data_IF_473478394706
#
_entry.id   IF_473478394706
#
_cell.length_a   1.000
_cell.length_b   1.000
_cell.length_c   1.000
_cell.angle_alpha   90.00
_cell.angle_beta   90.00
_cell.angle_gamma   90.00
#
_symmetry.space_group_name_H-M   'P 1'
#
loop_
_entity.id
_entity.type
_entity.pdbx_description
1 polymer ?
#
# COMPACT_ATOMS: atom_id res chain seq x y z
N UNK A 1 -27.85 10.70 -17.48
CA UNK A 1 -26.44 10.67 -17.99
C UNK A 1 -26.07 11.52 -19.40
N UNK A 2 -24.94 12.01 -19.17
CA UNK A 2 -24.50 12.93 -20.10
C UNK A 2 -23.39 13.00 -20.88
N UNK A 3 -22.01 12.47 -20.65
CA UNK A 3 -21.37 11.54 -20.71
C UNK A 3 -20.77 10.15 -21.12
N UNK A 4 -21.65 8.82 -20.49
CA UNK A 4 -21.48 7.88 -20.70
C UNK A 4 -22.91 7.36 -21.54
N UNK A 5 -22.74 6.54 -22.22
CA UNK A 5 -23.98 5.31 -23.17
C UNK A 5 -23.88 4.12 -22.46
N UNK A 6 -24.56 3.51 -23.01
CA UNK A 6 -24.80 2.06 -22.32
C UNK A 6 -23.85 1.24 -22.28
N UNK A 7 -23.61 0.15 -21.17
CA UNK A 7 -22.81 -0.48 -21.22
C UNK A 7 -21.78 -1.39 -22.12
N UNK A 8 -22.64 -1.74 -23.09
CA UNK A 8 -22.22 -2.86 -24.22
C UNK A 8 -21.37 -1.79 -25.42
N UNK A 9 -21.71 -0.43 -25.18
CA UNK A 9 -20.89 0.47 -26.36
C UNK A 9 -19.66 0.99 -25.65
N UNK A 10 -19.44 0.67 -24.56
CA UNK A 10 -18.66 1.84 -23.46
C UNK A 10 -16.95 1.56 -23.66
N UNK A 11 -16.37 2.49 -24.43
CA UNK A 11 -15.15 2.36 -24.31
C UNK A 11 -14.30 2.96 -23.28
N UNK A 12 -13.00 2.40 -22.90
CA UNK A 12 -12.75 3.08 -21.24
C UNK A 12 -10.88 2.93 -21.72
N UNK A 13 -10.49 3.86 -21.81
CA UNK A 13 -8.66 3.92 -21.45
C UNK A 13 -8.47 3.99 -20.58
N UNK A 14 -7.23 3.35 -19.84
CA UNK A 14 -6.68 3.23 -18.28
C UNK A 14 -5.57 4.15 -18.64
N UNK A 15 -5.13 5.23 -18.17
CA UNK A 15 -3.73 5.75 -18.35
C UNK A 15 -2.97 5.80 -16.51
N UNK A 16 -1.71 5.01 -17.03
CA UNK A 16 -0.87 4.68 -16.04
C UNK A 16 -1.29 3.23 -15.46
N UNK A 17 -0.02 2.55 -16.14
CA UNK A 17 -0.37 0.72 -15.63
C UNK A 17 0.11 0.12 -15.10
N UNK A 18 0.97 0.84 -13.89
CA UNK A 18 1.07 0.48 -12.50
C UNK A 18 -0.30 -0.85 -12.03
N UNK A 19 0.79 -1.08 -10.85
CA UNK A 19 -0.03 -2.19 -9.96
C UNK A 19 -1.51 -2.05 -10.32
N UNK A 20 -1.98 -0.81 -9.74
CA UNK A 20 -3.65 -0.13 -9.50
C UNK A 20 -4.32 -0.14 -11.03
N UNK A 21 -3.76 0.26 -11.61
CA UNK A 21 -4.17 0.44 -13.29
C UNK A 21 -4.35 -1.00 -14.78
N UNK A 22 -3.34 -2.09 -14.04
CA UNK A 22 -3.35 -3.00 -14.33
C UNK A 22 -4.64 -4.14 -13.82
N UNK A 23 -5.12 -4.04 -12.51
CA UNK A 23 -6.19 -4.44 -11.66
C UNK A 23 -7.41 -3.78 -13.00
N UNK A 24 -7.43 -2.45 -12.40
CA UNK A 24 -8.53 -1.97 -13.36
C UNK A 24 -8.69 -2.80 -14.50
N UNK A 25 -7.84 -2.45 -15.32
CA UNK A 25 -7.88 -2.21 -16.82
C UNK A 25 -8.00 -3.94 -17.15
N UNK A 26 -7.56 -4.99 -16.43
CA UNK A 26 -7.48 -6.46 -16.46
C UNK A 26 -9.67 -6.34 -16.07
N UNK A 27 -10.13 -6.00 -15.02
CA UNK A 27 -11.33 -6.56 -14.20
C UNK A 27 -12.44 -5.76 -15.35
N UNK A 28 -12.42 -5.02 -15.94
CA UNK A 28 -12.97 -4.15 -16.83
C UNK A 28 -13.06 -4.97 -18.20
N UNK A 29 -11.59 -5.28 -18.75
CA UNK A 29 -11.97 -6.13 -20.08
C UNK A 29 -12.53 -7.46 -19.57
N UNK A 30 -12.08 -8.00 -18.23
CA UNK A 30 -13.33 -9.55 -18.09
C UNK A 30 -15.18 -8.95 -17.89
N UNK A 31 -15.01 -7.89 -17.57
CA UNK A 31 -16.52 -7.69 -17.67
C UNK A 31 -16.73 -7.46 -18.63
N UNK A 32 -15.89 -7.43 -19.75
CA UNK A 32 -16.52 -7.57 -21.24
C UNK A 32 -16.48 -6.01 -21.79
N UNK A 33 -15.79 -4.79 -21.23
CA UNK A 33 -15.46 -3.48 -21.93
C UNK A 33 -14.58 -3.49 -22.82
N UNK A 34 -14.73 -2.89 -23.66
CA UNK A 34 -13.28 -2.47 -24.89
C UNK A 34 -12.43 -1.33 -23.57
N UNK A 35 -11.26 -2.36 -23.25
CA UNK A 35 -10.20 -1.58 -22.66
C UNK A 35 -9.04 -1.10 -23.49
N UNK A 36 -8.64 0.56 -23.11
CA UNK A 36 -6.99 0.64 -23.97
C UNK A 36 -6.22 0.69 -22.72
N UNK A 37 -5.09 0.30 -22.61
CA UNK A 37 -4.22 0.63 -21.58
C UNK A 37 -3.37 1.30 -21.85
N UNK A 38 -3.01 2.45 -21.14
CA UNK A 38 -1.83 3.60 -21.82
C UNK A 38 -0.85 3.66 -20.81
N UNK A 39 0.74 3.33 -21.18
CA UNK A 39 1.40 3.53 -20.74
C UNK A 39 3.01 4.49 -21.29
N UNK A 40 3.35 4.98 -20.51
CA UNK A 40 4.82 5.83 -20.90
C UNK A 40 6.30 4.53 -20.75
N UNK A 41 5.69 3.48 -20.17
CA UNK A 41 6.95 2.35 -19.88
C UNK A 41 6.72 1.81 -20.54
N UNK A 42 7.93 1.73 -22.45
CA UNK A 42 7.30 0.75 -23.52
C UNK A 42 7.85 -0.41 -22.57
N UNK A 43 8.73 -0.68 -22.26
CA UNK A 43 9.03 -1.67 -21.33
C UNK A 43 8.13 -2.51 -20.70
N UNK A 44 6.90 -2.11 -19.90
CA UNK A 44 6.00 -2.49 -19.29
C UNK A 44 5.02 -2.79 -20.14
N UNK A 45 4.68 -1.91 -21.68
CA UNK A 45 4.31 -2.58 -22.27
C UNK A 45 4.22 -3.95 -23.14
N UNK A 46 6.10 -3.92 -23.57
CA UNK A 46 6.29 -5.20 -24.22
C UNK A 46 5.82 -6.50 -23.71
N UNK A 47 6.48 -6.25 -22.39
CA UNK A 47 6.17 -7.48 -21.34
C UNK A 47 4.63 -7.90 -20.97
N UNK A 48 3.91 -7.12 -21.43
CA UNK A 48 2.34 -7.26 -21.20
C UNK A 48 1.98 -7.81 -22.82
N UNK A 49 2.46 -7.56 -23.24
CA UNK A 49 2.40 -7.86 -24.93
C UNK A 49 2.70 -8.94 -25.17
N UNK A 50 4.18 -9.53 -24.44
CA UNK A 50 4.62 -10.76 -24.47
C UNK A 50 3.85 -12.15 -23.49
N UNK A 51 3.16 -11.95 -22.69
CA UNK A 51 2.62 -12.77 -22.04
C UNK A 51 3.28 -12.23 -20.59
N UNK A 52 4.21 -11.53 -20.16
CA UNK A 52 4.33 -11.12 -18.84
C UNK A 52 3.87 -10.10 -17.98
N UNK A 53 3.90 -10.43 -16.65
CA UNK A 53 3.44 -9.71 -16.03
C UNK A 53 4.05 -9.26 -14.54
N UNK A 54 4.68 -8.45 -14.67
CA UNK A 54 5.37 -7.92 -13.16
C UNK A 54 5.01 -7.88 -11.52
N UNK A 55 4.30 -7.51 -11.58
CA UNK A 55 2.49 -7.86 -10.52
C UNK A 55 2.47 -8.88 -10.33
N UNK A 56 2.98 -8.98 -8.89
CA UNK A 56 2.13 -10.00 -7.35
C UNK A 56 0.54 -9.94 -7.10
N UNK A 57 -0.12 -10.64 -7.71
CA UNK A 57 -1.75 -10.35 -7.47
C UNK A 57 -1.86 -11.34 -8.12
N UNK A 58 -3.04 -12.42 -7.21
CA UNK A 58 -3.22 -13.54 -7.32
C UNK A 58 -4.52 -13.21 -8.57
N UNK A 59 -4.34 -13.80 -9.46
CA UNK A 59 -5.50 -13.94 -10.73
C UNK A 59 -5.40 -13.12 -12.09
N UNK A 60 -4.27 -11.82 -11.17
CA UNK A 60 -4.32 -10.48 -12.34
C UNK A 60 -3.96 -11.22 -13.72
N UNK A 61 -2.28 -11.96 -13.34
CA UNK A 61 -2.00 -12.16 -15.09
C UNK A 61 -2.67 -12.85 -15.71
N UNK A 62 -3.60 -13.62 -15.30
CA UNK A 62 -4.37 -14.48 -16.36
C UNK A 62 -5.58 -13.54 -16.92
N UNK A 63 -6.13 -12.67 -15.94
CA UNK A 63 -7.31 -11.76 -16.31
C UNK A 63 -6.74 -10.69 -17.18
N UNK A 64 -5.59 -9.96 -17.33
CA UNK A 64 -4.77 -10.01 -18.46
C UNK A 64 -4.59 -10.48 -19.82
N UNK A 65 -4.15 -11.47 -19.50
CA UNK A 65 -3.36 -11.89 -21.17
C UNK A 65 -5.09 -12.67 -21.56
N UNK A 66 -6.12 -13.22 -20.90
CA UNK A 66 -7.42 -13.09 -21.07
C UNK A 66 -7.71 -12.21 -21.95
N UNK A 67 -7.74 -10.75 -21.24
CA UNK A 67 -8.26 -9.57 -22.12
C UNK A 67 -7.13 -9.29 -23.24
N UNK A 68 -6.20 -9.23 -23.29
CA UNK A 68 -5.19 -9.54 -24.39
C UNK A 68 -5.61 -10.18 -25.53
N UNK A 69 -5.80 -11.17 -25.14
CA UNK A 69 -5.76 -12.64 -26.58
C UNK A 69 -7.52 -12.47 -26.84
N UNK A 70 -8.31 -11.97 -26.16
CA UNK A 70 -9.54 -11.16 -26.74
C UNK A 70 -9.73 -10.12 -27.20
N UNK A 71 -8.52 -9.23 -27.20
CA UNK A 71 -8.76 -8.20 -27.79
C UNK A 71 -9.83 -7.30 -27.43
N UNK A 72 -10.53 -7.56 -25.70
CA UNK A 72 -11.06 -6.37 -25.26
C UNK A 72 -9.92 -5.64 -24.26
N UNK A 73 -9.00 -6.17 -24.08
CA UNK A 73 -7.89 -5.05 -23.50
C UNK A 73 -6.63 -5.01 -24.57
N UNK A 74 -6.26 -3.69 -24.86
CA UNK A 74 -5.21 -3.53 -26.38
C UNK A 74 -4.12 -2.54 -24.98
N UNK A 75 -3.25 -2.47 -25.23
CA UNK A 75 -2.07 -1.83 -24.33
C UNK A 75 -1.07 -0.95 -25.33
N UNK A 76 -0.93 -0.32 -24.73
CA UNK A 76 -0.43 0.97 -26.22
C UNK A 76 0.52 1.99 -25.27
N UNK A 77 2.01 2.56 -25.50
CA UNK A 77 2.24 3.70 -25.11
C UNK A 77 2.03 5.13 -25.66
N UNK A 78 0.95 4.73 -26.78
CA UNK A 78 0.14 5.97 -27.51
C UNK A 78 -0.68 6.71 -26.61
N UNK A 79 -0.39 7.66 -26.05
CA UNK A 79 -1.57 8.92 -25.22
C UNK A 79 -2.45 8.76 -26.36
N UNK A 80 -2.74 9.60 -27.51
CA UNK A 80 -3.34 9.80 -28.75
C UNK A 80 -4.96 8.67 -28.98
N UNK A 81 -4.37 7.26 -27.86
CA UNK A 81 -5.56 6.40 -27.98
C UNK A 81 -6.42 6.24 -27.27
N UNK A 82 -6.23 7.27 -25.81
CA UNK A 82 -7.34 8.07 -24.63
C UNK A 82 -8.61 8.60 -25.91
N UNK A 83 -8.41 9.38 -26.87
CA UNK A 83 -9.14 10.14 -27.62
C UNK A 83 -9.81 8.98 -28.06
N UNK A 84 -9.74 7.82 -28.39
CA UNK A 84 -10.81 6.76 -28.42
C UNK A 84 -12.00 6.08 -27.72
N UNK A 85 -12.11 6.86 -26.38
CA UNK A 85 -12.70 6.10 -25.05
C UNK A 85 -13.87 7.31 -25.10
N UNK A 86 -14.72 6.73 -24.09
CA UNK A 86 -16.05 7.56 -24.02
C UNK A 86 -15.68 7.66 -22.42
N UNK A 87 -14.77 6.76 -21.35
CA UNK A 87 -14.43 7.27 -20.40
C UNK A 87 -12.84 7.19 -20.31
N UNK A 88 -12.02 7.68 -19.35
CA UNK A 88 -10.64 8.33 -19.21
C UNK A 88 -10.45 7.80 -17.69
N UNK A 89 -9.87 6.92 -17.25
CA UNK A 89 -10.06 6.93 -16.27
C UNK A 89 -7.98 7.33 -15.70
N UNK A 90 -7.63 7.67 -14.61
CA UNK A 90 -6.11 8.18 -14.61
C UNK A 90 -6.13 7.73 -13.34
N UNK A 91 -4.63 7.04 -13.57
CA UNK A 91 -3.93 6.17 -11.99
C UNK A 91 -2.49 6.21 -11.93
N UNK A 92 -1.81 7.28 -12.77
CA UNK A 92 -0.64 7.43 -12.56
C UNK A 92 -0.13 7.94 -11.39
N UNK A 93 1.05 7.55 -10.79
CA UNK A 93 1.65 7.75 -9.50
C UNK A 93 1.68 9.24 -9.09
N UNK A 94 1.46 10.04 -8.24
CA UNK A 94 1.85 10.66 -7.22
C UNK A 94 2.39 10.72 -5.89
N UNK A 95 4.00 10.68 -6.20
CA UNK A 95 4.73 10.87 -5.09
C UNK A 95 4.53 12.13 -4.29
N UNK A 96 5.05 12.27 -3.23
CA UNK A 96 5.23 13.89 -1.69
C UNK A 96 6.56 13.90 -2.45
N UNK A 97 6.77 14.95 -2.31
CA UNK A 97 8.60 15.56 -1.73
C UNK A 97 8.82 15.42 -0.40
N UNK A 98 9.96 15.88 0.43
CA UNK A 98 9.90 15.54 1.49
C UNK A 98 9.40 16.69 2.51
N UNK A 99 9.25 17.58 2.03
CA UNK A 99 8.10 19.02 3.01
C UNK A 99 6.65 18.21 2.80
N UNK A 100 6.55 16.47 2.70
CA UNK A 100 4.65 17.01 1.86
C UNK A 100 3.96 17.35 0.84
N UNK A 101 4.55 17.91 0.02
CA UNK A 101 3.80 18.36 -0.78
C UNK A 101 4.06 17.91 -2.05
N UNK A 102 3.05 17.56 -2.99
CA UNK A 102 2.59 16.76 -3.97
C UNK A 102 3.80 16.91 -5.27
N UNK A 103 4.34 15.84 -5.70
CA UNK A 103 5.34 16.04 -6.56
C UNK A 103 4.38 15.73 -8.04
N UNK A 104 3.87 16.66 -8.39
CA UNK A 104 2.57 16.95 -9.96
C UNK A 104 3.25 16.49 -11.19
N UNK A 105 4.77 16.12 -11.28
CA UNK A 105 5.05 16.26 -12.48
C UNK A 105 4.92 15.49 -13.68
N UNK A 106 4.46 13.98 -13.42
CA UNK A 106 3.82 13.31 -13.71
C UNK A 106 2.23 13.33 -14.19
N UNK A 107 1.21 13.48 -12.91
CA UNK A 107 -0.08 13.70 -12.88
C UNK A 107 0.25 15.33 -14.40
N UNK A 108 0.52 16.03 -13.80
CA UNK A 108 0.38 17.14 -14.82
C UNK A 108 0.82 16.70 -16.56
N UNK A 109 2.27 15.93 -16.37
CA UNK A 109 2.36 15.45 -17.87
C UNK A 109 1.23 14.41 -18.32
N UNK A 110 0.77 13.43 -17.79
CA UNK A 110 -0.46 13.08 -18.42
C UNK A 110 -1.59 14.06 -18.77
N UNK A 111 -2.16 14.68 -17.74
CA UNK A 111 -3.07 15.47 -18.01
C UNK A 111 -3.15 16.16 -19.33
N UNK A 112 -1.71 17.00 -19.58
CA UNK A 112 -1.30 17.87 -20.79
C UNK A 112 -1.62 17.15 -22.14
N UNK A 113 -1.31 15.65 -22.12
CA UNK A 113 -1.11 15.08 -22.93
C UNK A 113 -2.52 14.25 -23.39
N UNK A 114 -3.14 14.41 -22.50
CA UNK A 114 -4.49 13.98 -22.42
C UNK A 114 -5.31 14.71 -23.39
N UNK A 115 -5.49 16.48 -22.80
CA UNK A 115 -6.18 17.48 -23.30
C UNK A 115 -5.82 17.51 -24.93
N UNK A 116 -4.92 17.19 -25.19
CA UNK A 116 -4.67 17.04 -26.84
C UNK A 116 -5.52 16.16 -27.81
N UNK A 117 -5.84 15.02 -26.82
CA UNK A 117 -6.70 14.25 -27.48
C UNK A 117 -8.43 14.06 -27.45
N UNK A 118 -8.39 15.31 -26.13
CA UNK A 118 -9.81 15.32 -25.39
C UNK A 118 -10.98 15.85 -26.48
N UNK A 119 -11.87 15.34 -26.51
CA UNK A 119 -13.09 15.23 -27.28
C UNK A 119 -14.46 15.80 -26.30
N UNK A 120 -15.13 15.87 -26.89
CA UNK A 120 -16.95 16.56 -26.46
C UNK A 120 -17.70 15.02 -25.91
N UNK A 121 -18.23 14.91 -24.79
CA UNK A 121 -19.01 13.99 -24.54
C UNK A 121 -17.73 12.81 -23.54
N UNK A 122 -16.50 12.89 -23.43
CA UNK A 122 -15.75 12.09 -22.67
C UNK A 122 -16.12 12.52 -21.07
N UNK A 123 -16.23 11.06 -20.12
CA UNK A 123 -16.11 11.34 -18.71
C UNK A 123 -14.48 10.96 -18.49
N UNK A 124 -13.92 11.66 -17.95
CA UNK A 124 -12.34 12.06 -17.39
C UNK A 124 -12.81 11.92 -15.64
N UNK A 125 -11.28 10.57 -15.17
CA UNK A 125 -11.84 10.13 -13.60
C UNK A 125 -10.51 9.96 -13.26
N UNK A 126 -10.55 11.24 -12.86
CA UNK A 126 -8.75 10.90 -11.56
C UNK A 126 -9.30 10.08 -10.28
N UNK A 127 -8.16 8.78 -10.13
CA UNK A 127 -7.89 7.83 -9.35
C UNK A 127 -7.09 8.10 -8.61
N UNK A 128 -6.10 8.95 -8.94
CA UNK A 128 -4.51 8.93 -8.26
C UNK A 128 -5.03 9.56 -7.44
N UNK A 129 -3.88 9.35 -6.03
CA UNK A 129 -4.08 9.85 -4.77
C UNK A 129 -3.66 11.33 -4.54
N UNK A 130 -4.46 12.34 -4.50
CA UNK A 130 -3.71 13.87 -4.56
C UNK A 130 -4.75 14.54 -3.53
N UNK A 131 -4.09 15.61 -2.89
CA UNK A 131 -4.50 16.83 -1.92
C UNK A 131 -5.82 17.11 -2.46
N UNK A 132 -6.25 17.49 -1.29
CA UNK A 132 -8.15 18.01 -1.60
C UNK A 132 -8.02 19.74 -2.56
N UNK A 133 -8.43 19.90 -3.42
CA UNK A 133 -8.73 20.84 -4.47
C UNK A 133 -7.83 20.35 -5.74
N UNK A 134 -7.40 19.90 -5.94
CA UNK A 134 -6.00 18.94 -6.72
C UNK A 134 -6.82 19.15 -8.68
N UNK A 135 -7.66 18.07 -8.26
CA UNK A 135 -8.45 18.19 -9.64
C UNK A 135 -9.19 19.14 -10.19
N UNK A 136 -9.71 20.14 -9.00
CA UNK A 136 -10.15 21.56 -9.78
C UNK A 136 -9.13 22.03 -9.83
N UNK A 137 -8.25 22.60 -9.35
CA UNK A 137 -6.98 23.53 -9.58
C UNK A 137 -6.19 23.55 -10.39
N UNK A 138 -5.65 21.98 -10.63
CA UNK A 138 -4.97 21.79 -11.04
C UNK A 138 -5.00 20.87 -13.01
N UNK A 139 -5.80 19.74 -12.52
CA UNK A 139 -6.52 18.82 -13.88
C UNK A 139 -7.29 19.44 -14.39
N UNK A 140 -8.07 20.58 -14.01
CA UNK A 140 -9.51 20.80 -14.49
C UNK A 140 -8.66 22.15 -15.66
N UNK A 141 -8.02 22.86 -15.12
CA UNK A 141 -7.51 23.94 -16.02
C UNK A 141 -6.68 23.39 -16.98
N UNK A 142 -5.73 22.06 -16.92
CA UNK A 142 -5.10 21.64 -17.63
C UNK A 142 -5.71 21.43 -19.05
N UNK A 143 -6.81 20.21 -18.82
CA UNK A 143 -7.63 19.63 -19.56
C UNK A 143 -8.61 20.72 -20.23
N UNK A 144 -8.89 22.03 -19.69
CA UNK A 144 -9.67 23.05 -20.60
C UNK A 144 -8.42 23.80 -21.69
N UNK A 145 -7.14 23.52 -20.87
CA UNK A 145 -6.33 23.78 -22.60
C UNK A 145 -6.82 23.61 -23.85
N UNK A 146 -7.51 22.20 -23.99
CA UNK A 146 -8.24 21.69 -25.38
C UNK A 146 -8.95 23.11 -25.83
N UNK A 147 -9.41 23.75 -24.74
CA UNK A 147 -10.74 24.41 -25.59
C UNK A 147 -12.12 24.16 -25.38
N UNK A 148 -11.85 23.23 -24.80
CA UNK A 148 -13.04 22.35 -24.24
C UNK A 148 -13.92 23.04 -22.41
N UNK A 149 -15.09 23.14 -22.05
CA UNK A 149 -15.28 23.63 -20.95
C UNK A 149 -15.72 22.56 -20.18
N UNK A 150 -15.19 21.90 -19.04
CA UNK A 150 -15.27 21.29 -17.82
C UNK A 150 -16.82 21.11 -17.54
N UNK A 151 -17.31 19.94 -17.45
CA UNK A 151 -19.40 20.32 -16.85
C UNK A 151 -20.08 20.58 -18.06
N UNK A 152 -19.86 21.50 -19.13
CA UNK A 152 -20.14 21.46 -20.35
C UNK A 152 -20.26 20.33 -21.44
N UNK A 153 -18.62 20.48 -21.83
CA UNK A 153 -18.30 19.24 -23.11
C UNK A 153 -17.66 18.35 -22.82
N UNK A 154 -16.78 18.10 -21.30
CA UNK A 154 -16.73 16.58 -20.59
C UNK A 154 -16.95 16.69 -19.13
N UNK A 155 -16.90 15.41 -19.17
CA UNK A 155 -17.44 15.02 -17.30
C UNK A 155 -15.67 15.30 -16.80
N UNK A 156 -16.00 15.48 -15.41
CA UNK A 156 -14.93 15.31 -14.41
C UNK A 156 -15.25 14.71 -12.75
N UNK A 157 -14.62 13.91 -12.69
CA UNK A 157 -15.12 12.87 -11.39
C UNK A 157 -13.76 12.85 -10.92
N UNK A 158 -13.49 12.70 -9.67
CA UNK A 158 -12.68 12.03 -8.50
C UNK A 158 -12.80 10.72 -7.74
N UNK A 159 -12.51 9.18 -8.45
CA UNK A 159 -13.16 8.00 -7.41
C UNK A 159 -11.40 7.69 -6.83
N UNK A 160 -11.75 7.95 -5.55
CA UNK A 160 -10.30 7.20 -4.97
C UNK A 160 -9.91 5.71 -5.06
N UNK A 161 -8.72 5.49 -4.77
CA UNK A 161 -8.07 4.58 -5.32
C UNK A 161 -8.58 3.78 -3.44
N UNK A 162 -8.98 2.38 -2.90
CA UNK A 162 -8.94 2.05 -1.78
C UNK A 162 -8.19 0.35 -1.45
N UNK A 163 -7.47 0.11 -3.00
CA UNK A 163 -7.39 -1.63 -2.80
C UNK A 163 -6.12 -1.61 -2.20
N UNK A 164 -6.06 -2.75 -1.66
CA UNK A 164 -4.85 -3.45 -0.96
C UNK A 164 -3.67 -4.25 -1.79
N UNK A 165 -2.54 -4.06 -2.43
CA UNK A 165 -1.51 -5.26 -2.66
C UNK A 165 -2.12 -6.45 -2.04
N UNK A 166 -2.11 -7.91 -3.06
CA UNK A 166 -2.67 -8.72 -2.87
C UNK A 166 -4.13 -9.60 -2.52
N UNK A 167 -4.96 -8.39 -2.12
CA UNK A 167 -6.09 -8.30 -2.41
C UNK A 167 -7.06 -7.81 -3.47
N UNK A 168 -6.34 -6.68 -3.98
CA UNK A 168 -6.92 -5.87 -5.18
C UNK A 168 -8.22 -6.41 -6.08
N UNK A 169 -7.76 -7.15 -6.73
CA UNK A 169 -9.31 -8.15 -7.50
C UNK A 169 -10.35 -8.23 -6.83
N UNK A 170 -10.34 -8.82 -5.55
CA UNK A 170 -11.27 -8.87 -4.82
C UNK A 170 -11.83 -7.47 -3.92
N UNK A 171 -11.37 -6.92 -3.70
CA UNK A 171 -11.27 -5.70 -2.77
C UNK A 171 -12.76 -4.99 -4.04
N UNK A 172 -11.98 -4.64 -5.57
CA UNK A 172 -12.73 -4.19 -6.50
C UNK A 172 -14.00 -4.39 -6.95
N UNK A 173 -14.02 -5.63 -6.57
CA UNK A 173 -15.29 -6.41 -7.11
C UNK A 173 -16.03 -6.49 -5.91
N UNK A 174 -15.67 -6.27 -4.35
CA UNK A 174 -16.50 -6.21 -3.37
C UNK A 174 -17.02 -4.74 -2.48
N UNK A 175 -15.67 -3.83 -2.36
CA UNK A 175 -16.25 -2.71 -1.67
C UNK A 175 -16.59 -1.94 -2.86
N UNK A 176 -17.53 -0.75 -1.57
CA UNK A 176 -18.07 0.26 -2.78
C UNK A 176 -17.33 1.45 -3.00
N UNK A 177 -17.18 1.92 -4.30
CA UNK A 177 -16.57 3.34 -4.58
C UNK A 177 -17.08 4.12 -4.60
N UNK A 178 -16.10 5.32 -4.28
CA UNK A 178 -16.54 6.90 -3.53
C UNK A 178 -16.40 7.39 -4.95
N UNK A 179 -17.17 8.13 -5.38
CA UNK A 179 -17.12 9.08 -6.59
C UNK A 179 -17.66 10.75 -6.37
N UNK A 180 -16.66 11.36 -6.62
CA UNK A 180 -17.08 12.98 -6.89
C UNK A 180 -17.35 13.32 -7.59
N UNK A 181 -18.01 14.53 -8.09
CA UNK A 181 -17.75 15.19 -9.84
C UNK A 181 -17.79 16.84 -9.77
N UNK A 182 -17.03 16.88 -10.63
CA UNK A 182 -17.21 18.53 -11.05
C UNK A 182 -18.26 19.14 -10.87
N UNK A 183 -19.21 18.76 -11.54
CA UNK A 183 -20.93 18.96 -11.25
C UNK A 183 -21.75 18.08 -10.54
N UNK A 184 -23.29 18.00 -10.52
CA UNK A 184 -23.93 16.82 -10.34
C UNK A 184 -23.97 15.76 -11.41
N UNK A 185 -23.89 16.34 -12.74
CA UNK A 185 -23.80 15.27 -13.84
C UNK A 185 -22.60 14.83 -14.23
N UNK A 186 -21.49 15.15 -13.57
CA UNK A 186 -20.12 14.27 -13.84
C UNK A 186 -20.55 13.49 -12.31
N UNK A 187 -20.82 13.73 -11.56
CA UNK A 187 -20.91 12.89 -10.22
C UNK A 187 -21.82 11.76 -10.56
N UNK A 188 -23.08 11.80 -10.87
CA UNK A 188 -23.81 10.91 -11.18
C UNK A 188 -23.24 9.95 -12.37
N UNK A 189 -22.67 10.34 -13.61
CA UNK A 189 -21.94 9.37 -14.59
C UNK A 189 -20.86 8.82 -13.97
N UNK A 190 -20.17 9.54 -13.11
CA UNK A 190 -19.03 8.56 -12.89
C UNK A 190 -19.46 7.37 -11.89
N UNK A 191 -20.51 7.67 -10.98
CA UNK A 191 -21.17 6.67 -10.48
C UNK A 191 -22.22 5.65 -11.39
N UNK A 192 -22.65 6.11 -12.38
CA UNK A 192 -23.17 4.94 -13.40
C UNK A 192 -22.37 4.56 -13.77
N UNK A 193 -21.40 5.11 -14.06
CA UNK A 193 -20.26 4.07 -14.84
C UNK A 193 -19.41 2.78 -14.18
N UNK A 194 -19.40 2.95 -12.98
CA UNK A 194 -18.60 2.25 -11.95
C UNK A 194 -19.88 0.93 -11.38
N UNK A 195 -21.06 1.51 -11.59
CA UNK A 195 -22.26 0.28 -11.54
C UNK A 195 -22.14 -0.21 -12.34
N UNK A 196 -22.41 -0.28 -13.58
CA UNK A 196 -22.54 -1.00 -15.09
C UNK A 196 -21.33 -1.34 -15.18
N UNK A 197 -19.95 -1.10 -14.71
CA UNK A 197 -18.77 -2.14 -15.22
C UNK A 197 -18.41 -3.17 -14.07
N UNK A 198 -18.65 -2.60 -12.69
CA UNK A 198 -18.43 -3.75 -11.76
C UNK A 198 -19.08 -4.36 -11.09
N UNK A 199 -20.55 -3.19 -10.93
CA UNK A 199 -21.59 -3.51 -10.19
C UNK A 199 -21.69 -3.76 -8.79
N UNK A 200 -20.40 -2.74 -8.17
CA UNK A 200 -20.58 -2.82 -7.09
C UNK A 200 -21.31 -1.45 -6.24
N UNK A 201 -21.64 -1.40 -4.83
CA UNK A 201 -22.16 0.13 -4.44
C UNK A 201 -21.48 1.04 -5.06
N UNK A 202 -22.19 2.38 -5.37
CA UNK A 202 -21.40 3.40 -5.25
C UNK A 202 -21.74 4.36 -4.72
N UNK A 203 -20.68 5.24 -3.72
CA UNK A 203 -21.27 5.84 -2.65
C UNK A 203 -21.03 7.11 -3.41
N UNK A 204 -21.79 8.79 -3.90
CA UNK A 204 -21.97 9.47 -4.67
C UNK A 204 -21.89 10.41 -3.71
N UNK A 205 -20.71 11.52 -4.21
CA UNK A 205 -20.17 12.61 -2.96
C UNK A 205 -20.21 13.80 -3.75
N UNK A 206 -20.78 15.16 -3.40
CA UNK A 206 -21.30 16.47 -3.31
C UNK A 206 -20.04 17.23 -4.61
N UNK A 207 -18.77 16.68 -4.36
CA UNK A 207 -17.78 17.59 -4.66
C UNK A 207 -16.54 16.60 -4.88
N UNK A 208 -15.79 16.83 -5.97
CA UNK A 208 -14.42 16.60 -5.82
C UNK A 208 -13.72 16.35 -4.94
N UNK A 209 -13.70 17.49 -4.01
CA UNK A 209 -12.95 17.75 -2.85
C UNK A 209 -13.34 16.79 -1.71
N UNK A 210 -14.73 16.32 -1.58
CA UNK A 210 -15.50 15.37 -0.43
C UNK A 210 -14.58 14.01 -1.08
N UNK A 211 -14.61 14.03 -2.31
CA UNK A 211 -13.83 12.25 -2.66
C UNK A 211 -12.58 12.56 -2.72
N UNK A 212 -11.73 13.28 -2.85
CA UNK A 212 -9.93 13.44 -2.32
C UNK A 212 -9.81 13.20 -0.97
N UNK A 213 -10.48 13.95 0.10
CA UNK A 213 -10.47 14.02 1.45
C UNK A 213 -10.62 12.32 2.20
N UNK A 214 -11.67 12.09 1.09
CA UNK A 214 -12.16 10.21 1.58
C UNK A 214 -10.69 9.52 1.66
N UNK A 215 -10.04 9.09 0.49
CA UNK A 215 -8.67 8.46 0.01
C UNK A 215 -7.55 8.98 1.32
N UNK A 216 -7.56 10.44 1.47
CA UNK A 216 -6.82 10.92 2.69
C UNK A 216 -7.41 10.07 3.81
N UNK A 217 -8.42 10.66 4.56
CA UNK A 217 -8.87 10.24 5.73
C UNK A 217 -8.86 8.64 6.20
N UNK A 218 -9.16 7.70 4.76
CA UNK A 218 -8.82 5.71 5.28
C UNK A 218 -7.25 5.95 5.50
N UNK A 219 -6.64 6.94 4.70
CA UNK A 219 -5.03 6.20 5.20
C UNK A 219 -4.78 7.10 6.75
N UNK A 220 -5.05 8.33 6.90
CA UNK A 220 -4.50 8.74 8.06
C UNK A 220 -5.19 7.94 9.02
N UNK A 221 -6.38 7.41 9.28
CA UNK A 221 -6.84 6.68 10.54
C UNK A 221 -6.41 5.40 10.27
N UNK A 222 -6.01 4.96 9.32
CA UNK A 222 -5.15 3.52 9.61
C UNK A 222 -3.88 3.90 10.19
N UNK A 223 -3.18 5.18 9.41
CA UNK A 223 -1.88 5.06 10.31
C UNK A 223 -1.95 5.60 11.50
N UNK A 224 -2.49 6.63 12.28
CA UNK A 224 -3.06 7.09 13.32
C UNK A 224 -3.23 5.73 14.21
N UNK A 225 -4.39 4.99 14.03
CA UNK A 225 -4.54 4.11 15.03
C UNK A 225 -3.74 2.44 14.81
N UNK A 226 -2.88 2.68 13.84
CA UNK A 226 -1.34 1.73 14.06
C UNK A 226 -0.73 2.09 15.22
N UNK A 227 -0.55 3.58 15.18
CA UNK A 227 0.46 4.53 16.10
C UNK A 227 -0.28 4.33 17.46
N UNK A 228 -1.58 4.09 17.63
CA UNK A 228 -1.83 3.92 18.75
C UNK A 228 -1.75 2.36 19.11
N UNK A 229 -2.18 1.98 18.81
CA UNK A 229 -1.51 0.08 18.46
C UNK A 229 -0.11 -0.23 19.16
N UNK A 230 0.52 0.75 18.40
CA UNK A 230 1.95 0.70 18.72
C UNK A 230 2.33 1.52 20.07
N UNK A 231 1.81 2.70 21.11
CA UNK A 231 1.86 3.25 22.00
C UNK A 231 1.30 2.46 23.07
N UNK A 232 0.06 1.60 23.06
CA UNK A 232 -0.29 0.59 23.63
C UNK A 232 0.76 -0.58 23.70
N UNK A 233 1.54 -0.75 22.85
CA UNK A 233 2.23 -2.50 23.18
C UNK A 233 3.80 -1.20 23.96
N UNK A 234 4.28 -0.29 23.56
CA UNK A 234 5.38 0.48 24.51
C UNK A 234 4.49 0.73 26.05
N UNK A 235 3.41 1.21 26.45
CA UNK A 235 2.90 1.30 27.44
C UNK A 235 2.83 -0.41 27.83
N UNK A 236 1.41 -1.19 27.71
CA UNK A 236 1.74 -2.25 28.71
C UNK A 236 2.66 -3.31 29.09
N UNK A 237 3.72 -2.99 28.11
CA UNK A 237 5.19 -4.02 28.55
C UNK A 237 5.59 -2.21 29.73
N UNK A 238 5.31 -1.60 30.53
CA UNK A 238 5.96 -0.96 31.71
C UNK A 238 5.32 -1.48 33.17
N UNK A 239 3.93 -2.67 32.35
CA UNK A 239 3.18 -3.18 33.41
C UNK A 239 3.94 -4.94 33.27
N UNK A 240 4.41 -5.05 32.46
CA UNK A 240 4.49 -6.61 31.88
C UNK A 240 3.24 -7.24 31.09
N UNK A 241 2.10 -6.47 30.37
CA UNK A 241 1.43 -6.99 29.83
C UNK A 241 1.19 -7.03 28.57
N UNK A 242 0.58 -8.13 28.23
CA UNK A 242 0.68 -8.49 26.72
C UNK A 242 -0.37 -7.44 26.14
N UNK A 243 0.29 -6.72 24.91
CA UNK A 243 -0.71 -5.39 24.43
C UNK A 243 -1.46 -6.40 23.34
N UNK A 244 -1.64 -7.15 23.07
CA UNK A 244 -2.79 -8.19 22.51
C UNK A 244 -3.49 -8.83 23.07
N UNK A 245 -3.67 -8.66 24.42
CA UNK A 245 -4.83 -9.02 24.92
C UNK A 245 -5.31 -7.92 25.30
N UNK A 246 -5.09 -6.75 25.91
CA UNK A 246 -5.43 -5.44 26.06
C UNK A 246 -6.43 -5.15 24.75
N UNK A 247 -5.66 -4.93 23.53
CA UNK A 247 -6.50 -4.58 22.50
C UNK A 247 -7.66 -5.56 21.95
N UNK A 248 -7.61 -6.64 22.47
CA UNK A 248 -8.64 -7.76 22.17
C UNK A 248 -9.76 -7.25 22.77
N UNK A 249 -9.75 -7.19 24.36
CA UNK A 249 -10.32 -6.46 24.87
C UNK A 249 -11.40 -5.30 25.32
N UNK A 250 -10.04 -4.47 24.45
CA UNK A 250 -10.94 -3.02 24.15
C UNK A 250 -11.49 -3.23 23.00
N UNK A 251 -11.36 -3.81 22.13
CA UNK A 251 -11.48 -4.00 20.88
C UNK A 251 -13.57 -4.53 20.86
N UNK A 252 -13.86 -5.08 21.96
CA UNK A 252 -15.01 -5.63 22.21
C UNK A 252 -16.18 -4.63 22.42
N UNK A 253 -15.83 -3.26 22.70
CA UNK A 253 -16.56 -2.41 22.70
C UNK A 253 -17.77 -1.89 21.85
N UNK A 254 -19.02 -2.45 21.39
CA UNK A 254 -19.47 -1.26 20.24
C UNK A 254 -19.42 0.03 20.19
N UNK A 255 -19.01 0.60 19.36
CA UNK A 255 -19.15 2.22 18.97
C UNK A 255 -20.01 2.76 17.67
N UNK A 256 -20.87 3.40 17.79
CA UNK A 256 -21.56 3.83 16.73
C UNK A 256 -22.48 2.77 16.35
N UNK A 257 -21.60 2.57 14.96
CA UNK A 257 -22.73 1.75 13.99
C UNK A 257 -21.51 0.37 14.17
N UNK A 258 -20.14 0.10 14.76
CA UNK A 258 -19.38 -0.68 14.65
C UNK A 258 -18.66 -1.04 15.95
N UNK A 259 -17.58 -1.73 15.84
CA UNK A 259 -16.45 -2.07 17.09
C UNK A 259 -15.52 -0.82 17.15
N UNK A 260 -15.23 -1.11 18.30
CA UNK A 260 -13.92 -0.68 18.67
C UNK A 260 -12.91 -1.13 17.99
N UNK A 261 -11.97 -0.87 16.90
CA UNK A 261 -10.73 -1.35 16.16
C UNK A 261 -9.74 -0.78 16.14
N UNK A 262 -8.59 -0.89 17.05
CA UNK A 262 -7.84 -0.88 17.29
C UNK A 262 -6.56 -1.55 17.29
N UNK A 263 -6.03 -1.25 15.71
CA UNK A 263 -5.33 -2.02 15.20
C UNK A 263 -4.17 -2.88 16.04
N UNK A 264 -3.20 -4.02 15.21
CA UNK A 264 -2.16 -4.65 16.44
C UNK A 264 -0.86 -3.60 16.03
N UNK A 265 0.12 -3.57 16.98
CA UNK A 265 1.57 -3.43 16.78
C UNK A 265 2.24 -3.62 15.80
N UNK A 266 3.50 -2.88 15.21
CA UNK A 266 4.03 -3.54 14.41
C UNK A 266 5.70 -2.64 14.71
N UNK A 267 6.45 -3.98 14.29
CA UNK A 267 8.15 -2.87 13.51
C UNK A 267 8.20 -1.61 13.22
N UNK A 268 7.17 -0.79 12.55
CA UNK A 268 7.04 0.19 11.93
C UNK A 268 5.68 -0.17 10.90
N UNK A 269 5.30 0.97 9.80
CA UNK A 269 4.60 1.77 8.89
C UNK A 269 5.49 1.67 7.98
N UNK A 270 5.19 1.08 6.66
CA UNK A 270 5.93 0.86 5.63
C UNK A 270 4.98 1.07 4.34
N UNK A 271 5.01 0.51 3.31
CA UNK A 271 4.50 1.03 2.19
C UNK A 271 4.48 2.63 1.58
N UNK A 272 4.13 2.58 0.14
CA UNK A 272 4.31 4.30 -0.33
C UNK A 272 3.00 4.91 -0.15
N UNK A 273 1.94 4.15 0.70
CA UNK A 273 0.50 5.09 0.60
C UNK A 273 0.49 5.59 2.25
N UNK A 274 0.94 4.84 3.27
CA UNK A 274 0.74 4.95 5.06
C UNK A 274 1.90 6.06 5.31
N UNK A 275 2.92 5.93 4.78
CA UNK A 275 4.17 6.72 4.66
C UNK A 275 3.96 8.20 4.08
N UNK A 276 3.25 8.59 3.35
CA UNK A 276 2.99 9.55 2.41
C UNK A 276 1.84 10.48 3.17
N UNK A 277 0.49 10.05 2.83
CA UNK A 277 -0.60 10.53 2.63
C UNK A 277 -0.95 11.15 4.18
N UNK A 278 -0.61 10.99 4.99
CA UNK A 278 -0.32 11.61 6.53
C UNK A 278 0.19 13.22 6.56
N UNK A 279 0.84 12.70 5.48
CA UNK A 279 1.61 14.52 5.34
C UNK A 279 1.58 15.35 4.31
N UNK A 280 0.75 14.27 3.33
CA UNK A 280 -0.38 15.43 2.23
C UNK A 280 -1.45 16.01 3.21
N UNK A 281 -2.14 15.43 3.94
CA UNK A 281 -3.01 15.91 4.75
C UNK A 281 -2.30 17.16 5.20
N UNK A 282 -1.32 16.86 6.36
CA UNK A 282 -0.46 17.57 7.26
C UNK A 282 -0.32 18.99 6.56
N UNK A 283 0.46 18.80 4.92
CA UNK A 283 1.11 19.78 4.39
C UNK A 283 -0.51 20.52 3.46
N UNK A 284 -1.39 20.10 3.24
CA UNK A 284 -2.39 20.88 2.48
C UNK A 284 -3.16 21.62 3.26
N UNK A 285 -3.21 20.96 4.75
CA UNK A 285 -3.90 21.83 5.97
C UNK A 285 -3.31 23.26 6.69
N UNK A 286 -1.73 23.20 6.64
CA UNK A 286 -0.91 23.98 6.73
C UNK A 286 -0.98 25.35 6.09
N UNK A 287 -1.17 25.03 4.23
CA UNK A 287 -0.87 25.66 3.38
C UNK A 287 -2.35 26.42 3.30
N UNK A 288 -3.01 26.48 3.77
CA UNK A 288 -4.58 27.02 4.45
C UNK A 288 -4.92 27.30 5.75
N UNK A 289 -3.85 27.40 6.81
CA UNK A 289 -3.60 28.13 7.54
C UNK A 289 -3.87 26.95 9.17
N UNK A 290 -4.57 26.00 8.74
CA UNK A 290 -4.40 24.87 9.82
C UNK A 290 -4.03 24.06 10.52
N UNK A 291 -3.54 24.16 11.67
CA UNK A 291 -2.96 23.01 12.06
C UNK A 291 -3.51 21.60 12.67
N UNK A 292 -2.72 20.48 11.86
CA UNK A 292 -3.39 19.27 12.52
C UNK A 292 -1.85 18.51 13.11
N UNK A 293 -2.39 17.88 14.40
CA UNK A 293 -1.39 17.40 14.99
C UNK A 293 -1.78 16.20 14.58
N UNK A 294 -2.50 15.21 14.60
CA UNK A 294 -2.96 13.70 14.97
C UNK A 294 -2.13 12.73 13.92
N UNK A 295 -1.74 13.78 12.35
CA UNK A 295 -1.21 13.25 11.47
C UNK A 295 0.14 12.93 11.69
N UNK A 296 0.90 13.82 11.93
CA UNK A 296 2.64 14.16 12.30
C UNK A 296 3.05 13.58 13.67
N UNK A 297 2.11 13.53 14.65
CA UNK A 297 2.00 12.31 15.55
C UNK A 297 1.99 11.47 15.29
N UNK A 298 0.86 10.28 14.51
CA UNK A 298 0.92 9.33 14.04
C UNK A 298 2.42 8.76 13.73
N UNK A 299 2.52 9.71 12.71
CA UNK A 299 4.26 9.33 11.72
C UNK A 299 5.27 9.53 12.97
N UNK A 300 5.16 10.29 13.64
CA UNK A 300 6.47 10.16 14.76
C UNK A 300 6.68 8.95 15.56
N UNK A 301 5.58 8.31 16.03
CA UNK A 301 5.18 7.35 16.70
C UNK A 301 5.72 5.96 16.01
N UNK A 302 4.85 5.92 14.63
CA UNK A 302 5.30 4.99 13.52
C UNK A 302 6.79 4.55 13.25
N UNK A 303 7.21 5.82 12.88
CA UNK A 303 8.60 6.01 12.47
C UNK A 303 9.48 5.39 13.91
N UNK A 304 8.99 5.65 14.82
CA UNK A 304 9.79 5.51 16.12
C UNK A 304 10.09 4.03 16.45
N UNK A 305 9.06 3.04 15.92
CA UNK A 305 8.86 1.64 16.08
C UNK A 305 10.54 0.16 15.27
N UNK A 306 10.94 1.38 14.38
CA UNK A 306 11.60 0.18 14.23
C UNK A 306 13.02 0.14 15.18
N UNK A 307 13.74 1.45 15.75
CA UNK A 307 14.37 1.61 16.80
C UNK A 307 13.96 0.94 18.13
N UNK A 308 12.75 1.04 18.45
CA UNK A 308 12.09 0.60 19.45
C UNK A 308 12.22 -1.13 19.52
N UNK A 309 11.98 -1.61 18.53
CA UNK A 309 12.44 -3.26 17.89
C UNK A 309 13.78 -3.52 18.18
N UNK A 310 14.08 -2.60 17.56
CA UNK A 310 15.81 -3.29 17.65
C UNK A 310 16.71 -3.22 19.28
N UNK A 311 15.66 -1.97 19.83
CA UNK A 311 16.21 -2.33 21.68
C UNK A 311 15.51 -3.44 22.23
N UNK A 312 14.37 -3.65 21.50
CA UNK A 312 13.42 -5.28 22.45
C UNK A 312 14.62 -6.28 22.43
N UNK A 313 15.51 -6.20 20.71
CA UNK A 313 16.63 -7.37 20.65
C UNK A 313 17.43 -7.40 22.08
N UNK A 314 18.16 -5.91 22.02
CA UNK A 314 19.23 -5.74 22.64
C UNK A 314 18.72 -6.08 24.25
N UNK A 315 18.02 -5.97 24.44
CA UNK A 315 17.47 -6.02 26.31
C UNK A 315 17.07 -7.62 26.42
N UNK A 316 16.81 -8.22 25.08
CA UNK A 316 16.50 -9.73 25.19
C UNK A 316 17.76 -10.56 25.37
N UNK A 317 19.13 -10.01 24.15
CA UNK A 317 19.89 -10.60 24.90
C UNK A 317 20.56 -10.17 26.10
N UNK A 318 20.69 -9.56 26.06
CA UNK A 318 21.00 -8.82 27.96
C UNK A 318 20.84 -9.99 28.76
N UNK A 319 19.34 -9.87 29.05
CA UNK A 319 18.58 -11.33 30.30
C UNK A 319 19.16 -12.00 29.74
N UNK A 320 19.52 -12.99 28.79
CA UNK A 320 19.72 -13.64 28.47
C UNK A 320 21.53 -14.06 28.49
N UNK A 321 22.30 -13.41 29.33
CA UNK A 321 23.72 -12.84 29.54
C UNK A 321 24.64 -12.91 28.22
N UNK A 322 23.57 -13.11 27.05
CA UNK A 322 24.73 -12.54 25.82
C UNK A 322 24.96 -11.04 25.57
N UNK A 323 25.98 -10.70 25.27
CA UNK A 323 26.88 -9.26 24.78
C UNK A 323 25.75 -8.82 23.14
N UNK A 324 25.16 -7.78 23.79
CA UNK A 324 24.75 -7.46 22.26
C UNK A 324 25.80 -7.44 21.32
N UNK A 325 27.09 -6.34 21.98
CA UNK A 325 27.74 -5.69 20.53
C UNK A 325 28.66 -7.18 20.06
N UNK A 326 28.23 -8.64 20.60
CA UNK A 326 29.00 -9.65 19.92
C UNK A 326 28.28 -10.87 19.10
N UNK A 327 26.51 -10.24 19.11
CA UNK A 327 25.95 -11.24 18.92
C UNK A 327 24.96 -11.31 17.42
N UNK A 328 24.82 -12.29 17.06
CA UNK A 328 24.62 -12.50 15.56
C UNK A 328 22.75 -12.34 15.08
N UNK A 329 22.33 -11.59 14.65
CA UNK A 329 21.08 -11.28 14.25
C UNK A 329 20.04 -11.68 13.33
N UNK A 330 19.61 -12.57 13.01
CA UNK A 330 19.25 -13.37 11.35
C UNK A 330 17.49 -12.51 11.23
N UNK A 331 17.35 -11.43 10.53
CA UNK A 331 16.73 -10.82 10.21
C UNK A 331 15.38 -11.41 9.13
N UNK A 332 14.57 -12.05 9.69
CA UNK A 332 14.09 -12.71 8.23
C UNK A 332 12.71 -12.10 8.17
N UNK A 333 11.67 -12.14 6.64
CA UNK A 333 10.81 -10.97 6.37
C UNK A 333 11.18 -10.00 6.34
N UNK A 334 11.62 -9.34 4.79
CA UNK A 334 12.32 -7.83 4.97
C UNK A 334 11.18 -7.26 4.29
N UNK A 335 9.91 -7.40 3.93
CA UNK A 335 9.10 -6.36 3.10
C UNK A 335 8.43 -6.06 4.07
N UNK A 336 7.71 -4.92 3.38
CA UNK A 336 6.36 -4.11 4.46
C UNK A 336 5.35 -4.83 5.09
N UNK A 337 5.21 -5.74 3.95
CA UNK A 337 3.74 -6.94 4.19
C UNK A 337 4.15 -7.88 4.49
N UNK A 338 3.07 -8.74 4.77
CA UNK A 338 3.42 -10.40 4.54
C UNK A 338 3.33 -10.90 3.18
N UNK A 339 4.09 -11.89 2.83
CA UNK A 339 3.48 -12.39 1.25
C UNK A 339 3.63 -11.84 0.09
N UNK A 340 4.62 -10.61 0.12
CA UNK A 340 4.62 -10.02 -1.24
C UNK A 340 6.42 -9.57 -1.06
N UNK A 341 7.18 -9.37 -2.21
CA UNK A 341 8.35 -9.00 -2.08
C UNK A 341 8.97 -7.53 -2.32
N UNK A 342 7.87 -6.68 -1.54
CA UNK A 342 7.75 -5.09 -1.75
C UNK A 342 8.77 -4.53 -0.79
N UNK A 343 9.56 -3.87 -0.96
CA UNK A 343 10.51 -2.89 -0.34
C UNK A 343 10.68 -1.45 -0.18
N UNK A 344 9.39 -0.97 -0.55
CA UNK A 344 8.72 0.88 -0.36
C UNK A 344 8.72 0.70 0.57
N UNK A 345 9.74 1.55 1.32
CA UNK A 345 9.44 2.59 2.54
C UNK A 345 9.19 1.38 3.59
N UNK A 346 9.89 -0.12 3.47
CA UNK A 346 9.83 -0.74 4.65
C UNK A 346 10.39 -0.73 5.44
N UNK A 347 10.14 -0.89 7.03
CA UNK A 347 10.34 0.01 8.44
C UNK A 347 11.68 -1.39 8.66
N UNK A 348 11.80 -2.33 7.97
CA UNK A 348 12.89 -3.18 8.25
C UNK A 348 14.20 -2.75 8.20
N UNK A 349 14.32 -1.67 7.10
CA UNK A 349 15.70 -0.85 7.03
C UNK A 349 16.12 -0.04 8.05
N UNK A 350 14.89 0.62 8.57
CA UNK A 350 15.65 1.66 9.61
C UNK A 350 15.60 0.45 11.05
N UNK A 351 15.01 -0.68 11.14
CA UNK A 351 15.39 -1.68 11.86
C UNK A 351 16.55 -2.22 11.83
N UNK A 352 17.31 -2.86 10.43
CA UNK A 352 18.24 -3.31 10.58
C UNK A 352 19.46 -2.43 10.82
N UNK A 353 19.20 -1.07 10.47
CA UNK A 353 20.25 0.08 11.05
C UNK A 353 20.74 0.25 12.31
N UNK A 354 19.33 -0.07 12.80
CA UNK A 354 19.51 0.11 14.41
C UNK A 354 20.28 -1.05 15.50
N UNK A 355 19.55 -2.16 14.63
CA UNK A 355 20.42 -3.31 15.06
C UNK A 355 22.05 -3.69 14.55
N UNK A 356 22.72 -2.79 13.31
CA UNK A 356 24.04 -2.69 13.03
C UNK A 356 24.54 -1.80 13.83
N UNK A 357 23.99 -0.85 14.55
CA UNK A 357 24.88 -0.16 15.49
C UNK A 357 24.68 -0.83 16.92
N UNK A 358 24.44 -1.57 17.34
CA UNK A 358 23.83 -2.82 17.99
C UNK A 358 24.17 -3.73 18.51
N UNK A 359 24.93 -4.31 17.50
CA UNK A 359 25.10 -5.80 17.51
C UNK A 359 26.09 -6.27 16.82
N UNK A 360 26.53 -7.51 16.85
CA UNK A 360 27.74 -7.93 16.30
C UNK A 360 27.59 -7.80 14.65
N UNK A 361 26.62 -8.94 14.43
CA UNK A 361 26.39 -9.58 12.94
C UNK A 361 25.07 -9.19 12.57
N UNK A 362 24.32 -8.75 11.49
CA UNK A 362 23.01 -8.98 11.19
C UNK A 362 23.31 -9.77 10.01
N UNK A 363 22.52 -10.64 9.74
CA UNK A 363 21.87 -11.36 8.57
C UNK A 363 20.94 -11.25 7.69
N UNK A 364 20.19 -11.19 6.88
CA UNK A 364 19.36 -10.58 6.24
C UNK A 364 18.57 -11.94 5.38
N UNK A 365 17.64 -12.43 5.06
CA UNK A 365 16.31 -13.16 4.56
C UNK A 365 15.11 -13.16 4.42
N UNK A 366 15.03 -13.43 2.93
CA UNK A 366 13.57 -13.36 2.45
C UNK A 366 13.80 -14.20 1.22
N UNK A 367 12.56 -15.46 1.32
CA UNK A 367 12.16 -15.69 -0.27
C UNK A 367 11.65 -14.92 -1.35
N UNK A 368 10.99 -13.93 -0.82
CA UNK A 368 10.11 -12.96 -1.92
C UNK A 368 10.67 -12.28 -2.75
N UNK A 369 12.10 -11.07 -1.97
CA UNK A 369 12.71 -10.20 -2.22
C UNK A 369 13.02 -10.18 -3.46
N UNK A 370 13.70 -9.36 -4.45
CA UNK A 370 14.83 -9.64 -5.41
C UNK A 370 15.71 -9.44 -4.73
N UNK A 371 16.91 -10.25 -5.30
CA UNK A 371 18.34 -10.62 -4.17
C UNK A 371 19.14 -8.90 -4.66
N UNK A 372 19.10 -8.09 -6.09
CA UNK A 372 19.94 -7.12 -6.31
C UNK A 372 19.20 -6.05 -5.68
N UNK A 373 17.66 -5.88 -5.57
CA UNK A 373 17.06 -5.26 -4.66
C UNK A 373 18.09 -4.50 -3.12
N UNK A 374 17.04 -6.08 -2.35
CA UNK A 374 17.52 -6.42 -1.26
C UNK A 374 19.11 -6.29 -1.29
N UNK A 375 20.20 -6.05 -2.09
CA UNK A 375 21.73 -5.59 -1.50
C UNK A 375 21.63 -4.56 -1.63
N UNK A 376 20.96 -3.47 -2.55
CA UNK A 376 20.76 -2.20 -2.82
C UNK A 376 20.60 -1.50 -1.83
N UNK A 377 19.33 -1.76 -1.48
CA UNK A 377 18.96 -1.10 0.12
C UNK A 377 19.57 -1.50 1.20
N UNK A 378 19.90 -2.58 1.34
CA UNK A 378 20.69 -3.26 2.88
C UNK A 378 21.99 -2.79 3.40
N UNK A 379 22.27 -2.88 1.92
CA UNK A 379 24.03 -3.25 1.93
C UNK A 379 24.63 -3.80 1.93
N UNK A 380 24.17 -5.02 1.89
CA UNK A 380 24.45 -6.71 2.25
C UNK A 380 23.63 -7.73 1.52
N UNK A 381 24.17 -8.69 0.89
CA UNK A 381 23.73 -10.00 0.13
C UNK A 381 22.76 -10.67 0.89
N UNK A 382 21.39 -11.46 0.12
CA UNK A 382 20.64 -12.26 1.23
C UNK A 382 20.97 -13.30 1.41
N UNK A 383 21.01 -13.89 2.44
CA UNK A 383 21.34 -15.39 3.16
C UNK A 383 20.92 -16.33 1.71
N UNK A 384 21.53 -17.46 1.27
CA UNK A 384 21.07 -18.13 0.38
C UNK A 384 19.77 -19.31 0.55
N UNK A 385 19.65 -19.08 1.87
CA UNK A 385 18.26 -20.56 2.26
C UNK A 385 18.24 -19.65 3.92
N UNK A 386 17.37 -20.18 4.46
CA UNK A 386 17.05 -19.64 5.80
C UNK A 386 17.83 -20.13 6.76
N UNK A 387 18.53 -21.59 6.86
CA UNK A 387 19.15 -22.49 7.52
C UNK A 387 20.28 -21.58 7.18
N UNK A 388 21.02 -21.36 6.01
CA UNK A 388 22.33 -20.37 6.24
C UNK A 388 21.98 -18.69 7.24
N UNK A 389 20.66 -18.38 6.92
CA UNK A 389 20.61 -16.48 8.13
C UNK A 389 20.84 -16.98 9.58
N UNK A 390 19.93 -18.25 9.68
CA UNK A 390 19.85 -18.43 11.12
C UNK A 390 21.33 -19.14 11.83
N UNK A 391 21.88 -19.65 11.16
CA UNK A 391 23.41 -20.15 11.67
C UNK A 391 24.00 -19.56 12.30
N UNK A 392 23.68 -20.47 13.74
CA UNK A 392 24.66 -19.70 15.31
C UNK A 392 24.32 -18.41 15.48
N UNK A 393 23.07 -18.10 15.05
CA UNK A 393 22.16 -16.58 15.40
C UNK A 393 21.55 -16.61 16.68
N UNK A 394 22.07 -15.87 17.90
CA UNK A 394 21.49 -15.56 18.89
C UNK A 394 20.13 -14.96 18.88
N UNK A 395 19.92 -14.08 17.65
CA UNK A 395 18.36 -13.91 17.64
C UNK A 395 17.74 -14.20 16.33
N UNK A 396 16.57 -14.82 16.29
CA UNK A 396 15.88 -14.54 15.24
C UNK A 396 15.02 -13.39 14.64
N UNK A 397 15.04 -12.84 14.19
CA UNK A 397 13.81 -11.54 13.95
C UNK A 397 12.93 -11.97 13.06
N UNK A 398 11.61 -11.78 13.38
CA UNK A 398 11.00 -12.12 12.49
C UNK A 398 9.39 -10.74 12.23
N UNK A 399 10.12 -9.89 11.21
CA UNK A 399 9.51 -8.81 10.39
C UNK A 399 8.66 -8.68 9.48
N UNK A 400 8.82 -9.67 8.90
CA UNK A 400 7.20 -10.02 8.06
C UNK A 400 6.92 -11.66 8.08
N UNK A 401 5.81 -12.20 8.29
CA UNK A 401 5.63 -13.54 8.22
C UNK A 401 5.41 -13.57 6.94
N UNK A 402 5.90 -14.29 5.84
CA UNK A 402 5.16 -15.13 4.99
C UNK A 402 4.61 -16.30 5.15
N UNK A 403 3.89 -16.68 3.93
CA UNK A 403 3.22 -18.45 4.43
C UNK A 403 4.97 -19.25 4.30
N UNK A 404 5.94 -19.20 3.31
CA UNK A 404 7.05 -20.26 3.99
C UNK A 404 7.62 -19.50 5.34
N UNK A 405 7.44 -18.73 6.26
CA UNK A 405 7.60 -18.98 7.72
C UNK A 405 6.72 -19.18 8.87
N UNK A 406 5.43 -19.63 8.02
CA UNK A 406 4.45 -19.70 9.45
C UNK A 406 4.41 -21.70 10.04
N UNK A 407 5.31 -22.21 8.80
CA UNK A 407 6.04 -23.87 9.53
C UNK A 407 7.08 -24.06 9.45
N UNK A 408 8.06 -22.94 10.04
CA UNK A 408 9.24 -23.29 10.19
C UNK A 408 9.50 -24.21 11.46
N UNK A 409 10.06 -25.01 11.34
CA UNK A 409 10.55 -26.33 12.30
C UNK A 409 11.44 -25.58 13.16
N UNK A 410 11.13 -24.65 13.92
CA UNK A 410 11.93 -24.14 15.06
C UNK A 410 13.30 -25.65 15.70
N UNK A 411 12.85 -26.53 15.94
CA UNK A 411 13.31 -27.61 16.46
C UNK A 411 14.66 -28.10 15.77
N UNK A 412 14.85 -27.87 14.78
CA UNK A 412 15.84 -27.90 13.82
C UNK A 412 16.11 -27.00 13.04
N UNK A 413 16.31 -25.85 13.49
CA UNK A 413 17.41 -24.55 13.01
C UNK A 413 18.27 -24.55 13.81
N UNK A 414 19.77 -24.22 13.20
CA UNK A 414 20.79 -24.57 13.49
C UNK A 414 21.10 -22.81 14.19
N UNK A 415 20.23 -22.63 15.08
CA UNK A 415 20.15 -21.46 16.03
C UNK A 415 21.71 -21.46 17.22
N UNK A 416 22.16 -20.55 17.61
CA UNK A 416 22.72 -20.98 18.96
C UNK A 416 22.35 -21.14 20.07
N UNK A 417 22.77 -21.95 20.93
CA UNK A 417 22.59 -22.20 22.52
C UNK A 417 21.60 -21.00 23.08
N UNK A 418 20.56 -21.23 23.75
CA UNK A 418 19.60 -19.78 23.89
C UNK A 418 19.24 -19.22 23.05
N UNK A 419 18.45 -19.32 21.87
CA UNK A 419 18.76 -18.34 21.03
C UNK A 419 17.09 -17.38 21.24
N UNK A 420 17.27 -16.25 20.82
CA UNK A 420 16.16 -15.03 21.27
C UNK A 420 15.09 -15.11 19.99
N UNK A 421 13.77 -15.66 19.80
CA UNK A 421 12.97 -15.33 18.82
C UNK A 421 12.52 -13.71 19.35
N UNK A 422 12.16 -12.82 18.28
CA UNK A 422 12.01 -11.30 18.19
C UNK A 422 10.89 -11.94 17.30
N UNK A 423 9.67 -11.24 17.51
CA UNK A 423 8.40 -10.91 17.07
C UNK A 423 8.03 -9.31 16.74
N UNK A 424 8.26 -9.04 15.53
CA UNK A 424 7.87 -7.81 14.75
C UNK A 424 6.60 -6.97 15.00
N UNK A 425 5.35 -7.86 14.66
CA UNK A 425 4.34 -7.76 15.06
C UNK A 425 3.40 -8.93 15.56
N UNK A 426 3.90 -8.95 16.76
CA UNK A 426 2.90 -9.83 17.31
C UNK A 426 2.02 -11.02 16.74
N UNK A 427 2.61 -11.75 15.94
CA UNK A 427 2.20 -12.80 14.66
C UNK A 427 2.12 -14.35 15.44
N UNK A 428 2.73 -14.45 16.88
CA UNK A 428 2.66 -15.82 17.11
C UNK A 428 2.07 -15.93 18.34
N UNK A 429 0.99 -16.79 18.27
CA UNK A 429 -0.43 -17.63 19.30
C UNK A 429 0.95 -17.98 20.18
N UNK A 430 0.08 -17.42 21.61
CA UNK A 430 -0.04 -18.09 23.00
C UNK A 430 1.10 -19.74 23.08
N UNK A 431 -0.21 -20.35 22.24
CA UNK A 431 0.61 -21.85 21.67
C UNK A 431 2.07 -21.90 21.47
N UNK A 432 1.90 -21.19 20.10
CA UNK A 432 2.96 -21.14 19.52
C UNK A 432 4.56 -20.73 20.37
N UNK A 433 3.94 -19.66 21.44
CA UNK A 433 5.25 -19.23 22.41
C UNK A 433 5.41 -19.99 23.09
N UNK A 434 4.29 -21.01 23.63
CA UNK A 434 4.70 -21.81 24.62
C UNK A 434 5.29 -23.05 23.79
N UNK A 435 5.14 -23.54 22.60
CA UNK A 435 6.39 -24.53 22.00
C UNK A 435 8.06 -23.82 21.80
N UNK A 436 7.65 -22.06 21.56
CA UNK A 436 8.69 -22.18 21.45
C UNK A 436 9.75 -22.30 23.03
N UNK A 437 9.29 -21.62 23.98
CA UNK A 437 9.95 -21.96 25.26
C UNK A 437 10.05 -23.17 25.48
N UNK A 438 8.95 -24.81 24.83
CA UNK A 438 9.38 -25.50 25.38
C UNK A 438 10.79 -26.28 24.76
N UNK A 439 11.46 -25.50 23.42
CA UNK A 439 12.16 -26.10 22.60
C UNK A 439 13.75 -25.00 22.82
N UNK A 440 13.09 -24.41 24.05
CA UNK A 440 14.93 -23.63 24.78
C UNK A 440 14.72 -22.40 24.52
N UNK A 441 13.95 -21.97 23.53
CA UNK A 441 13.88 -20.18 22.69
C UNK A 441 13.79 -19.57 23.85
N UNK A 442 14.22 -18.45 24.00
CA UNK A 442 13.56 -17.32 24.26
C UNK A 442 12.69 -15.77 23.43
N UNK A 443 11.61 -15.60 24.09
CA UNK A 443 10.71 -15.06 23.03
C UNK A 443 10.47 -13.85 23.79
N UNK A 444 10.64 -13.01 22.51
CA UNK A 444 9.79 -11.15 22.79
C UNK A 444 9.13 -10.83 21.52
N UNK A 445 8.56 -9.94 21.63
CA UNK A 445 7.49 -9.36 20.61
C UNK A 445 7.35 -7.83 21.18
N UNK A 446 6.67 -7.12 19.82
CA UNK A 446 6.09 -5.79 19.62
C UNK A 446 4.75 -5.88 20.92
N UNK A 447 4.88 -5.34 22.36
CA UNK A 447 4.08 -5.74 22.98
C UNK A 447 3.29 -6.85 23.47
N UNK A 448 4.63 -7.50 23.55
CA UNK A 448 4.56 -8.96 24.80
C UNK A 448 5.75 -9.24 25.25
#
# INVERSE_FOLDING_TARGET
MRFISAHDELKVAVIGLGYVGSCIAATLADRGLDVIGIDTDARLIDELNNGYCRFEEQGLPELLFAGIETGRLRVSTNAADAGLADVVLMTVGTPVRDDGSLADEQLQGAVRELARHLHRGQLIVLKSTVPPGTTRSLVLPLLQSSGLTGGEDFGLAFTPERLAEGTALQELNTFPIVAGGLDADSAADAAEFWRQAIGVEVIALDSLEAAEIVKLADNWWIDLNIALGNELAKFSALFGVDALEVISAANSIPKGKGMVNILLPSVGVGGSCLTKDPWMVWHSARERGLEILTAPAGREVNAGMPAYTAQLAVDGLTKLGKDPAAAKIAVIGLAFKNNTGDLRATPTKDAIDALDQACGEVVVYDPLVDAAEAEKLFGRPLAPTLADAVRDADCVAVFALHRDFEDIDYASLPVAESCLVLDGRAYYSRDKIAELRALGYAYRGVGR
#
